data_IF_670636152354
#
_entry.id   IF_670636152354
#
_cell.length_a   1.000
_cell.length_b   1.000
_cell.length_c   1.000
_cell.angle_alpha   90.00
_cell.angle_beta   90.00
_cell.angle_gamma   90.00
#
_symmetry.space_group_name_H-M   'P 1'
#
loop_
_entity.id
_entity.type
_entity.pdbx_description
1 polymer ?
#
# COMPACT_ATOMS: atom_id res chain seq x y z
N UNK A 1 -19.05 3.70 -28.63
CA UNK A 1 -17.55 3.41 -29.33
C UNK A 1 -17.01 3.04 -28.25
N UNK A 2 -16.39 1.33 -28.56
CA UNK A 2 -15.06 1.11 -28.16
C UNK A 2 -14.09 1.92 -28.18
N UNK A 3 -12.20 1.67 -27.62
CA UNK A 3 -11.49 2.24 -27.58
C UNK A 3 -11.35 1.37 -28.29
N UNK A 4 -10.46 1.77 -29.67
CA UNK A 4 -9.56 0.61 -30.65
C UNK A 4 -8.29 -0.43 -29.70
N UNK A 5 -8.08 -0.05 -28.99
CA UNK A 5 -7.25 -1.01 -27.91
C UNK A 5 -7.89 -1.91 -27.76
N UNK A 6 -9.32 -1.96 -26.64
CA UNK A 6 -9.91 -2.95 -26.13
C UNK A 6 -10.18 -3.67 -27.57
N UNK A 7 -10.92 -3.71 -28.41
CA UNK A 7 -10.72 -4.64 -29.77
C UNK A 7 -9.38 -5.46 -30.10
N UNK A 8 -8.43 -4.89 -30.26
CA UNK A 8 -7.20 -5.14 -30.22
C UNK A 8 -6.66 -6.44 -29.29
N UNK A 9 -6.97 -6.08 -28.08
CA UNK A 9 -7.42 -7.41 -26.56
C UNK A 9 -8.24 -7.76 -27.10
N UNK A 10 -9.47 -7.92 -27.00
CA UNK A 10 -10.52 -9.17 -27.50
C UNK A 10 -10.18 -10.10 -28.88
N UNK A 11 -9.20 -9.17 -29.55
CA UNK A 11 -9.12 -9.94 -30.92
C UNK A 11 -7.31 -11.05 -30.32
N UNK A 12 -6.54 -10.59 -29.41
CA UNK A 12 -5.61 -11.38 -29.24
C UNK A 12 -5.65 -12.13 -27.84
N UNK A 13 -7.11 -11.90 -26.96
CA UNK A 13 -6.99 -12.90 -25.35
C UNK A 13 -8.05 -13.79 -26.00
N UNK A 14 -7.95 -15.48 -25.84
CA UNK A 14 -8.73 -16.37 -25.56
C UNK A 14 -9.94 -16.33 -24.82
N UNK A 15 -8.95 -16.20 -23.46
CA UNK A 15 -9.59 -16.43 -21.93
C UNK A 15 -10.36 -14.82 -21.28
N UNK A 16 -11.22 -14.74 -21.25
CA UNK A 16 -11.65 -13.92 -20.46
C UNK A 16 -11.15 -13.18 -19.16
N UNK A 17 -10.63 -13.98 -18.37
CA UNK A 17 -9.73 -14.00 -17.73
C UNK A 17 -8.45 -13.10 -17.63
N UNK A 18 -7.88 -13.62 -18.56
CA UNK A 18 -6.73 -12.75 -19.55
C UNK A 18 -7.45 -11.56 -20.03
N UNK A 19 -8.35 -11.32 -20.66
CA UNK A 19 -8.26 -10.31 -20.77
C UNK A 19 -8.86 -9.19 -20.34
N UNK A 20 -9.70 -9.42 -19.19
CA UNK A 20 -9.87 -8.68 -18.20
C UNK A 20 -8.59 -8.14 -17.05
N UNK A 21 -7.54 -8.75 -17.37
CA UNK A 21 -6.11 -8.58 -16.21
C UNK A 21 -5.49 -7.95 -17.35
N UNK A 22 -5.81 -8.28 -18.50
CA UNK A 22 -5.00 -7.68 -19.96
C UNK A 22 -5.57 -5.63 -19.73
N UNK A 23 -6.53 -5.72 -19.42
CA UNK A 23 -7.51 -4.98 -19.59
C UNK A 23 -6.78 -3.62 -18.28
N UNK A 24 -6.70 -4.02 -17.31
CA UNK A 24 -6.24 -3.40 -16.19
C UNK A 24 -4.63 -3.06 -16.50
N UNK A 25 -3.78 -3.86 -16.52
CA UNK A 25 -2.33 -3.87 -16.82
C UNK A 25 -2.46 -2.72 -17.69
N UNK A 26 -2.81 -2.80 -19.42
CA UNK A 26 -2.90 -1.56 -20.08
C UNK A 26 -3.40 -0.22 -19.76
N UNK A 27 -4.08 -0.20 -18.94
CA UNK A 27 -4.93 1.17 -18.06
C UNK A 27 -3.03 1.52 -17.11
N UNK A 28 -3.11 1.02 -16.27
CA UNK A 28 -1.42 1.17 -15.55
C UNK A 28 -0.32 1.35 -16.18
N UNK A 29 -0.04 0.37 -17.50
CA UNK A 29 0.86 1.06 -18.47
C UNK A 29 1.16 2.33 -18.87
N UNK A 30 -0.53 2.73 -19.07
CA UNK A 30 -0.32 4.05 -19.67
C UNK A 30 -0.13 5.05 -19.10
N UNK A 31 -0.67 4.88 -17.96
CA UNK A 31 -0.41 5.94 -17.19
C UNK A 31 1.15 6.26 -16.57
N UNK A 32 1.82 5.13 -16.44
CA UNK A 32 3.26 4.70 -16.16
C UNK A 32 4.29 5.33 -17.17
N UNK A 33 4.10 4.85 -18.41
CA UNK A 33 4.68 5.01 -19.57
C UNK A 33 4.60 6.35 -19.87
N UNK A 34 3.80 7.52 -19.43
CA UNK A 34 4.04 8.13 -19.87
C UNK A 34 5.35 9.50 -19.99
N UNK A 35 4.93 10.13 -21.09
CA UNK A 35 6.45 11.08 -21.29
C UNK A 35 6.51 11.88 -19.96
N UNK A 36 7.66 11.54 -19.48
CA UNK A 36 8.48 12.32 -17.88
C UNK A 36 8.33 11.30 -16.91
N UNK A 37 7.69 10.01 -16.71
CA UNK A 37 7.76 8.73 -15.97
C UNK A 37 8.97 8.08 -15.59
N UNK A 38 10.24 8.88 -16.85
CA UNK A 38 10.85 8.36 -16.35
C UNK A 38 11.30 6.24 -17.63
N UNK A 39 10.07 6.06 -17.66
CA UNK A 39 9.56 4.60 -18.18
C UNK A 39 8.86 4.87 -19.83
N UNK A 40 9.74 5.69 -20.71
CA UNK A 40 9.21 6.13 -21.75
C UNK A 40 9.33 4.95 -23.01
N UNK A 41 8.13 4.71 -23.83
CA UNK A 41 8.13 3.50 -24.73
C UNK A 41 7.75 4.59 -26.06
N UNK A 42 8.60 4.72 -26.74
CA UNK A 42 8.62 5.54 -28.12
C UNK A 42 7.47 5.02 -28.89
N UNK A 43 7.20 6.38 -30.17
CA UNK A 43 5.38 6.58 -30.47
C UNK A 43 5.22 5.38 -30.93
N UNK A 44 6.25 4.42 -31.79
CA UNK A 44 5.89 3.33 -32.69
C UNK A 44 5.63 2.13 -31.64
N UNK A 45 5.84 2.29 -30.37
CA UNK A 45 5.65 1.04 -29.51
C UNK A 45 4.59 1.02 -28.81
N UNK A 46 3.81 2.45 -28.58
CA UNK A 46 2.67 2.66 -28.15
C UNK A 46 1.53 1.62 -29.24
N UNK A 47 1.46 1.25 -30.20
CA UNK A 47 0.73 0.50 -31.13
C UNK A 47 1.29 -0.65 -30.65
N UNK A 48 2.06 -1.52 -30.46
CA UNK A 48 2.07 -2.96 -29.93
C UNK A 48 1.67 -2.89 -28.35
N UNK A 49 1.40 -1.91 -27.46
CA UNK A 49 1.14 -2.15 -25.70
C UNK A 49 0.21 -2.43 -25.66
N UNK A 50 -1.07 -2.96 -26.19
CA UNK A 50 -2.25 -4.07 -25.78
C UNK A 50 -1.81 -5.52 -25.82
N UNK A 51 -0.78 -5.85 -26.58
CA UNK A 51 -0.71 -6.97 -26.86
C UNK A 51 0.68 -7.36 -26.24
N UNK A 52 2.03 -6.68 -25.96
CA UNK A 52 2.79 -6.97 -24.64
C UNK A 52 1.84 -6.95 -23.19
N UNK A 53 0.72 -6.35 -22.86
CA UNK A 53 0.01 -6.44 -21.73
C UNK A 53 -0.55 -7.78 -21.33
N UNK A 54 -1.23 -7.99 -22.58
CA UNK A 54 -1.97 -9.32 -22.63
C UNK A 54 -0.94 -10.36 -22.55
N UNK A 55 0.21 -10.70 -23.21
CA UNK A 55 1.18 -11.48 -23.11
C UNK A 55 1.60 -11.35 -21.15
N UNK A 56 1.76 -10.05 -20.72
CA UNK A 56 2.09 -9.88 -19.10
C UNK A 56 0.65 -10.12 -18.55
N UNK A 57 -0.17 -10.74 -19.06
CA UNK A 57 -1.65 -11.22 -18.07
C UNK A 57 -1.79 -12.29 -18.41
N UNK A 58 -1.08 -13.35 -19.17
CA UNK A 58 -0.79 -14.66 -19.76
C UNK A 58 0.52 -15.59 -18.39
N UNK A 59 1.06 -14.49 -18.42
CA UNK A 59 2.44 -15.21 -17.78
C UNK A 59 1.88 -14.78 -16.18
N UNK A 60 0.89 -13.88 -15.93
CA UNK A 60 0.89 -13.68 -14.23
C UNK A 60 -0.35 -14.57 -14.26
N UNK A 61 -0.94 -15.06 -14.54
CA UNK A 61 -2.41 -16.21 -14.62
C UNK A 61 -1.85 -17.31 -14.68
N UNK A 62 -0.51 -17.67 -15.26
CA UNK A 62 0.15 -19.16 -15.39
C UNK A 62 -0.64 -19.83 -16.33
N UNK A 63 -1.64 -19.49 -17.41
CA UNK A 63 -2.26 -20.02 -18.22
C UNK A 63 -2.00 -20.52 -19.63
N UNK A 64 -0.58 -19.85 -19.71
CA UNK A 64 -0.49 -20.13 -21.52
C UNK A 64 -1.32 -19.98 -22.47
N UNK A 65 -2.41 -18.67 -22.37
CA UNK A 65 -3.38 -18.69 -23.22
C UNK A 65 -2.41 -17.20 -24.53
N UNK A 66 -1.47 -16.98 -24.05
CA UNK A 66 -0.98 -15.80 -25.50
C UNK A 66 0.81 -16.59 -25.15
N UNK A 67 1.28 -17.10 -25.79
CA UNK A 67 2.83 -16.98 -26.40
C UNK A 67 3.35 -15.77 -26.64
N UNK A 68 4.59 -15.59 -26.76
CA UNK A 68 5.90 -14.51 -26.91
C UNK A 68 5.06 -14.10 -28.20
N UNK A 69 5.36 -15.57 -29.33
CA UNK A 69 5.46 -14.98 -30.81
C UNK A 69 4.37 -14.61 -31.43
N UNK A 70 3.07 -14.47 -30.52
CA UNK A 70 1.48 -14.46 -31.00
C UNK A 70 1.40 -12.94 -30.79
N UNK A 71 1.70 -12.76 -29.25
CA UNK A 71 2.12 -11.17 -28.96
C UNK A 71 2.71 -10.16 -29.93
N UNK A 72 3.99 -10.57 -30.15
CA UNK A 72 5.07 -9.80 -30.57
C UNK A 72 3.95 -10.36 -32.52
N UNK A 73 3.61 -10.97 -33.18
CA UNK A 73 2.65 -10.75 -34.31
C UNK A 73 1.69 -9.88 -34.20
N UNK A 74 0.62 -9.92 -33.62
CA UNK A 74 -0.21 -9.05 -33.05
C UNK A 74 0.01 -7.57 -32.73
N UNK A 75 1.43 -7.46 -32.24
CA UNK A 75 1.95 -5.58 -31.78
C UNK A 75 2.17 -5.22 -33.26
N UNK A 76 2.54 -6.08 -34.32
CA UNK A 76 3.24 -5.63 -35.35
C UNK A 76 4.54 -4.74 -35.34
N UNK A 77 5.01 -5.47 -33.85
CA UNK A 77 6.63 -4.62 -33.48
C UNK A 77 7.98 -5.71 -34.04
N UNK A 78 8.85 -5.29 -34.82
CA UNK A 78 10.19 -5.66 -34.74
C UNK A 78 10.27 -6.81 -33.27
N UNK A 79 10.97 -7.63 -33.22
CA UNK A 79 11.29 -8.67 -32.00
C UNK A 79 11.97 -7.68 -31.04
N UNK A 80 13.10 -6.91 -31.54
CA UNK A 80 14.21 -6.16 -30.95
C UNK A 80 12.87 -4.99 -30.05
N UNK A 81 12.30 -4.98 -30.33
CA UNK A 81 11.41 -3.49 -30.22
C UNK A 81 9.93 -3.87 -29.02
N UNK A 82 9.71 -5.17 -29.71
CA UNK A 82 8.73 -5.61 -29.05
C UNK A 82 9.34 -6.06 -27.73
N UNK A 83 10.76 -6.91 -27.46
CA UNK A 83 11.61 -7.30 -25.80
C UNK A 83 11.69 -5.77 -25.29
N UNK A 84 12.34 -4.95 -25.97
CA UNK A 84 12.49 -3.78 -25.32
C UNK A 84 10.95 -2.93 -24.27
N UNK A 85 10.11 -2.68 -25.13
CA UNK A 85 9.08 -2.14 -24.73
C UNK A 85 8.09 -3.50 -23.83
N UNK A 86 8.24 -4.55 -23.79
CA UNK A 86 8.37 -5.63 -22.86
C UNK A 86 9.16 -5.42 -21.46
N UNK A 87 10.33 -5.37 -21.76
CA UNK A 87 11.05 -4.72 -20.23
C UNK A 87 10.75 -3.62 -19.73
N UNK A 88 10.66 -2.26 -20.37
CA UNK A 88 10.25 -1.20 -19.94
C UNK A 88 8.41 -0.98 -19.29
N UNK A 89 7.61 -2.04 -19.83
CA UNK A 89 6.49 -2.23 -19.45
C UNK A 89 6.57 -2.86 -18.01
N UNK A 90 7.14 -4.18 -18.01
CA UNK A 90 7.69 -4.59 -16.89
C UNK A 90 7.96 -3.74 -15.63
N UNK A 91 9.14 -3.37 -15.83
CA UNK A 91 10.07 -2.22 -15.15
C UNK A 91 8.83 -1.10 -14.65
N UNK A 92 8.39 -0.57 -15.37
CA UNK A 92 7.55 0.28 -14.99
C UNK A 92 6.27 -0.19 -13.93
N UNK A 93 5.44 -1.49 -14.62
CA UNK A 93 4.54 -2.18 -13.81
C UNK A 93 5.10 -2.37 -12.74
N UNK A 94 5.99 -2.58 -12.16
CA UNK A 94 6.49 -3.25 -11.15
C UNK A 94 7.58 -2.72 -10.32
N UNK A 95 7.35 -1.12 -10.89
CA UNK A 95 8.66 -0.21 -10.44
C UNK A 95 7.79 0.05 -8.82
N UNK A 96 6.06 0.26 -8.90
CA UNK A 96 5.28 0.23 -7.79
C UNK A 96 5.03 -1.20 -7.18
N UNK A 97 5.73 -2.20 -7.34
CA UNK A 97 5.66 -3.16 -6.39
C UNK A 97 6.61 -3.56 -5.80
N UNK A 98 7.80 -2.67 -6.56
CA UNK A 98 9.23 -2.79 -5.66
C UNK A 98 9.46 -1.62 -4.96
N UNK A 99 8.50 0.00 -5.27
CA UNK A 99 8.56 0.77 -4.40
C UNK A 99 7.80 0.72 -3.35
N UNK A 100 6.49 -0.33 -3.62
CA UNK A 100 5.86 -1.00 -2.71
C UNK A 100 6.60 -2.09 -1.85
N UNK A 101 7.31 -2.45 -2.14
CA UNK A 101 8.24 -3.24 -1.49
C UNK A 101 8.56 -2.55 -0.15
N UNK A 102 8.37 -1.23 0.26
CA UNK A 102 7.40 -0.73 1.55
C UNK A 102 6.39 -1.13 1.64
N UNK A 103 5.51 -2.82 1.09
CA UNK A 103 4.90 -3.26 1.64
C UNK A 103 5.34 -3.78 3.39
N UNK A 104 5.69 -3.15 4.13
CA UNK A 104 5.94 -2.71 5.68
C UNK A 104 6.50 -4.08 5.69
N UNK A 105 7.84 -4.26 5.85
CA UNK A 105 8.89 -5.29 5.94
C UNK A 105 7.88 -6.05 7.04
N UNK A 106 7.65 -7.54 7.16
CA UNK A 106 7.20 -8.32 8.17
C UNK A 106 7.53 -8.34 9.04
N UNK A 107 8.01 -8.67 10.89
CA UNK A 107 8.20 -9.15 11.55
C UNK A 107 8.38 -10.48 11.10
N UNK A 108 7.71 -11.20 10.36
CA UNK A 108 8.04 -12.54 9.84
C UNK A 108 9.08 -12.74 8.87
N UNK A 109 9.14 -11.94 7.65
CA UNK A 109 10.21 -12.20 6.83
C UNK A 109 11.66 -11.85 7.88
N UNK A 110 11.35 -11.00 8.33
CA UNK A 110 13.02 -10.32 9.33
C UNK A 110 13.44 -12.10 10.02
N UNK A 111 12.10 -12.69 10.78
CA UNK A 111 12.76 -13.85 11.72
C UNK A 111 12.98 -15.29 10.43
N UNK A 112 12.57 -15.32 9.35
CA UNK A 112 13.16 -16.37 8.22
C UNK A 112 13.99 -16.05 7.86
N UNK A 113 14.78 -15.01 7.87
CA UNK A 113 15.83 -14.15 7.41
C UNK A 113 16.83 -14.72 8.52
N UNK A 114 16.87 -13.94 9.59
CA UNK A 114 17.89 -13.85 10.50
C UNK A 114 17.70 -14.74 11.70
N UNK A 115 16.44 -15.68 12.17
CA UNK A 115 16.38 -16.31 13.43
C UNK A 115 16.33 -17.52 13.23
N UNK A 116 15.58 -17.84 12.05
CA UNK A 116 15.87 -19.39 12.07
C UNK A 116 14.53 -20.16 12.17
N UNK A 117 14.63 -21.50 12.89
CA UNK A 117 13.37 -22.56 13.93
C UNK A 117 12.93 -21.68 14.83
N UNK A 118 13.34 -20.43 15.74
CA UNK A 118 12.41 -20.11 16.69
C UNK A 118 11.74 -18.83 16.41
N UNK A 119 11.11 -18.64 15.37
CA UNK A 119 10.30 -17.37 14.40
C UNK A 119 9.33 -17.28 15.14
N UNK A 120 8.30 -18.03 15.47
CA UNK A 120 6.92 -17.86 16.36
C UNK A 120 6.71 -17.05 17.39
N UNK A 121 7.34 -17.57 18.00
CA UNK A 121 7.52 -16.95 19.72
C UNK A 121 7.84 -15.43 19.37
N UNK A 122 9.67 -15.06 18.58
CA UNK A 122 10.02 -13.92 18.54
C UNK A 122 9.28 -13.03 18.41
N UNK A 123 8.14 -13.26 16.81
CA UNK A 123 7.74 -12.36 15.90
C UNK A 123 6.55 -11.90 17.30
N UNK A 124 5.48 -12.26 18.16
CA UNK A 124 5.43 -12.28 19.13
C UNK A 124 5.48 -11.15 20.03
N UNK A 125 6.98 -11.29 20.57
CA UNK A 125 7.53 -10.30 21.50
C UNK A 125 8.00 -9.06 20.54
N UNK A 126 8.12 -9.44 19.43
CA UNK A 126 8.27 -8.00 18.25
C UNK A 126 6.85 -7.19 18.14
N UNK A 127 6.16 -7.63 18.25
CA UNK A 127 4.34 -6.89 17.86
C UNK A 127 4.20 -6.72 18.79
N UNK A 128 4.56 -7.77 20.30
CA UNK A 128 4.23 -6.78 21.45
C UNK A 128 4.74 -5.32 22.08
N UNK A 129 6.15 -5.35 21.51
CA UNK A 129 6.81 -4.09 21.46
C UNK A 129 6.73 -3.20 20.78
N UNK A 130 6.08 -3.53 19.49
CA UNK A 130 5.71 -2.20 18.47
C UNK A 130 4.04 -1.43 19.02
N UNK A 131 3.48 -2.47 19.59
CA UNK A 131 2.17 -2.15 20.24
C UNK A 131 2.30 -1.17 21.31
N UNK A 132 3.33 -1.38 22.16
CA UNK A 132 3.22 -0.37 23.19
C UNK A 132 4.25 0.82 23.03
N UNK A 133 4.94 0.76 21.60
CA UNK A 133 5.32 1.80 21.21
C UNK A 133 4.41 2.51 20.53
N UNK A 134 3.23 2.18 19.97
CA UNK A 134 2.14 2.75 19.61
C UNK A 134 1.44 3.44 20.28
N UNK A 135 1.22 2.62 21.35
CA UNK A 135 0.25 3.02 22.46
C UNK A 135 0.91 4.62 23.58
N UNK A 136 2.22 4.47 23.71
CA UNK A 136 2.61 5.33 24.23
C UNK A 136 2.91 6.57 23.41
N UNK A 137 2.66 6.53 21.66
CA UNK A 137 2.93 7.35 21.04
C UNK A 137 4.20 8.64 21.02
N UNK A 138 4.97 7.36 21.73
CA UNK A 138 6.06 8.39 21.65
C UNK A 138 7.30 8.37 20.43
N UNK A 139 6.99 7.33 19.42
CA UNK A 139 7.80 7.93 18.13
C UNK A 139 6.78 8.66 16.99
N UNK A 140 5.74 8.23 17.61
CA UNK A 140 4.67 9.36 15.80
C UNK A 140 5.13 10.69 16.16
N UNK A 141 5.49 11.18 16.49
CA UNK A 141 5.47 12.44 16.46
C UNK A 141 7.09 13.13 14.92
N UNK A 142 7.73 11.97 15.06
CA UNK A 142 9.18 11.74 14.23
C UNK A 142 9.13 10.90 13.52
N UNK A 143 8.44 9.73 13.54
CA UNK A 143 8.70 8.62 12.74
C UNK A 143 7.10 7.68 12.82
N UNK A 144 6.68 7.44 11.11
CA UNK A 144 5.56 6.51 10.87
C UNK A 144 5.47 4.80 11.97
N UNK A 145 4.73 4.63 12.71
CA UNK A 145 4.55 3.17 13.49
C UNK A 145 4.91 2.14 12.21
N UNK A 146 4.62 2.22 11.17
CA UNK A 146 4.86 1.06 10.15
C UNK A 146 6.35 1.48 8.95
N UNK A 147 6.76 2.50 9.94
CA UNK A 147 8.48 2.30 9.04
C UNK A 147 9.29 1.15 9.18
N UNK A 148 9.82 1.11 8.42
CA UNK A 148 10.80 -0.39 8.16
C UNK A 148 11.72 0.17 9.30
N UNK A 149 12.15 1.18 9.50
CA UNK A 149 13.35 1.41 10.48
C UNK A 149 12.80 1.35 11.80
N UNK A 150 11.73 1.52 11.99
CA UNK A 150 11.16 1.03 13.55
C UNK A 150 10.84 -0.24 14.07
N UNK A 151 10.48 -1.09 12.67
CA UNK A 151 10.70 -2.75 12.94
C UNK A 151 12.13 -3.54 12.81
N UNK A 152 12.76 -2.59 11.96
CA UNK A 152 14.25 -3.18 11.85
C UNK A 152 14.91 -2.67 13.22
N UNK A 153 14.94 -1.70 14.02
CA UNK A 153 15.32 -1.09 15.46
C UNK A 153 14.25 -2.20 16.76
N UNK A 154 13.28 -2.31 16.42
CA UNK A 154 12.08 -3.72 17.17
C UNK A 154 13.25 -4.75 17.18
N UNK A 155 13.25 -5.02 15.83
CA UNK A 155 13.42 -6.66 15.52
C UNK A 155 14.85 -6.78 16.29
N UNK A 156 16.08 -5.55 15.97
CA UNK A 156 17.49 -6.04 16.95
C UNK A 156 17.39 -5.90 17.96
N UNK A 157 16.16 -4.89 18.68
CA UNK A 157 16.47 -4.75 19.86
C UNK A 157 15.56 -6.56 20.87
N UNK A 158 14.73 -6.99 20.16
CA UNK A 158 14.58 -7.98 20.78
C UNK A 158 15.45 -9.44 20.34
N UNK A 159 15.94 -9.21 19.47
CA UNK A 159 17.49 -9.94 18.64
C UNK A 159 18.06 -10.49 20.12
N UNK A 160 19.02 -8.89 20.89
CA UNK A 160 19.69 -8.87 21.44
C UNK A 160 19.30 -9.49 23.08
N UNK A 161 17.94 -9.05 23.37
CA UNK A 161 17.54 -9.94 24.61
C UNK A 161 17.55 -11.26 24.69
N UNK A 162 17.25 -11.51 23.17
CA UNK A 162 16.98 -13.26 22.98
C UNK A 162 18.51 -13.78 22.83
N UNK A 163 19.65 -12.85 22.66
CA UNK A 163 20.53 -13.39 22.24
C UNK A 163 20.83 -13.98 20.98
N UNK A 164 20.63 -13.59 20.23
CA UNK A 164 20.33 -13.83 18.69
C UNK A 164 21.66 -13.38 18.32
N UNK A 165 22.68 -13.98 17.59
CA UNK A 165 23.90 -13.78 16.79
C UNK A 165 23.46 -13.19 15.45
N UNK A 166 22.84 -11.80 15.97
CA UNK A 166 22.61 -10.94 14.67
C UNK A 166 23.60 -9.49 14.35
N UNK A 167 24.14 -9.34 13.33
CA UNK A 167 25.32 -8.20 13.49
C UNK A 167 23.95 -7.24 12.91
N UNK A 168 24.24 -6.03 13.75
CA UNK A 168 23.47 -4.54 13.54
C UNK A 168 23.80 -4.62 12.38
N UNK A 169 25.30 -4.16 11.86
CA UNK A 169 25.67 -3.49 10.05
C UNK A 169 25.29 -4.22 9.37
N UNK A 170 24.64 -5.31 9.10
CA UNK A 170 24.23 -6.67 8.00
C UNK A 170 23.08 -6.05 8.10
N UNK A 171 21.89 -5.90 9.39
CA UNK A 171 20.41 -5.39 8.64
C UNK A 171 20.28 -4.30 8.35
N UNK A 172 21.21 -3.50 8.96
CA UNK A 172 21.23 -1.34 8.63
C UNK A 172 21.89 -1.80 6.88
N UNK A 173 22.47 -2.15 6.45
CA UNK A 173 23.38 -2.00 5.03
C UNK A 173 22.39 -2.84 4.20
N UNK A 174 21.33 -4.07 4.42
CA UNK A 174 20.27 -4.86 3.87
C UNK A 174 19.22 -3.86 3.33
N UNK A 175 19.02 -2.81 4.71
CA UNK A 175 17.73 -2.57 4.28
C UNK A 175 18.03 -1.21 4.17
N UNK A 176 19.08 -0.44 3.57
CA UNK A 176 19.75 0.78 3.56
C UNK A 176 18.77 1.50 4.17
N UNK A 177 18.83 1.88 5.42
CA UNK A 177 18.81 2.67 6.92
C UNK A 177 19.70 3.27 7.65
N UNK A 178 19.28 5.16 7.76
CA UNK A 178 20.55 5.40 8.42
C UNK A 178 20.89 5.29 10.19
N UNK A 179 22.00 4.94 9.82
CA UNK A 179 22.67 4.34 11.13
C UNK A 179 22.23 5.71 12.35
N UNK A 180 22.37 7.04 11.96
CA UNK A 180 21.57 8.15 13.19
C UNK A 180 20.94 8.12 13.44
N UNK A 181 19.47 7.53 12.61
CA UNK A 181 18.39 7.55 13.29
C UNK A 181 18.16 6.29 14.15
N UNK A 182 18.66 5.16 13.31
CA UNK A 182 18.43 3.85 14.00
C UNK A 182 19.12 3.74 15.81
N UNK A 183 20.10 4.79 15.58
CA UNK A 183 20.86 4.76 17.35
C UNK A 183 19.41 5.68 17.97
N UNK A 184 18.86 6.66 17.28
CA UNK A 184 17.89 7.78 18.13
C UNK A 184 16.61 6.56 18.91
N UNK A 185 16.04 5.93 17.37
CA UNK A 185 14.77 4.90 17.76
C UNK A 185 15.38 3.83 18.49
N UNK A 186 16.44 3.06 18.64
CA UNK A 186 17.28 2.00 19.79
C UNK A 186 16.86 2.79 21.48
N UNK A 187 17.45 3.84 21.47
CA UNK A 187 17.32 4.76 22.65
C UNK A 187 16.07 5.18 22.95
N UNK A 188 15.20 5.24 22.11
CA UNK A 188 14.32 5.99 23.01
C UNK A 188 13.48 4.28 23.24
N UNK A 189 12.97 3.05 22.23
CA UNK A 189 12.93 1.53 22.72
C UNK A 189 13.34 1.27 24.10
N UNK A 190 14.66 1.21 24.00
CA UNK A 190 15.62 0.96 25.13
C UNK A 190 14.79 1.98 26.28
N UNK A 191 14.26 3.09 26.40
CA UNK A 191 13.89 4.14 27.21
C UNK A 191 12.36 3.55 27.54
N UNK A 192 11.64 3.27 27.01
CA UNK A 192 10.16 3.05 26.66
C UNK A 192 9.16 1.59 26.79
N UNK A 193 10.61 0.53 26.60
CA UNK A 193 10.29 -0.96 26.88
C UNK A 193 10.99 -1.48 27.48
N UNK A 194 11.47 -0.79 28.49
CA UNK A 194 11.95 -2.11 29.67
C UNK A 194 10.73 -3.11 30.36
N UNK A 195 9.72 -2.61 30.41
CA UNK A 195 8.65 -3.32 30.87
C UNK A 195 8.11 -4.79 30.01
N UNK A 196 8.60 -4.75 28.85
CA UNK A 196 8.23 -5.63 27.72
C UNK A 196 10.09 -6.48 27.48
N UNK A 197 10.95 -5.80 27.74
CA UNK A 197 12.15 -6.20 28.22
C UNK A 197 12.31 -7.53 29.45
N UNK A 198 11.67 -7.27 30.28
CA UNK A 198 11.45 -7.85 31.26
C UNK A 198 10.51 -9.17 31.51
N UNK A 199 9.54 -8.86 30.61
CA UNK A 199 8.50 -9.66 30.43
C UNK A 199 8.81 -11.00 29.20
N UNK A 200 10.25 -10.76 28.40
CA UNK A 200 10.98 -11.04 28.02
C UNK A 200 11.93 -12.08 28.13
N UNK A 201 12.25 -11.62 29.36
CA UNK A 201 13.68 -12.23 30.03
C UNK A 201 13.04 -13.47 30.74
N UNK A 202 12.13 -13.12 31.70
CA UNK A 202 11.22 -14.02 32.24
C UNK A 202 10.34 -15.59 31.26
N UNK A 203 9.74 -14.71 30.75
CA UNK A 203 9.73 -16.37 29.90
C UNK A 203 11.01 -16.88 28.72
N UNK A 204 12.00 -16.15 28.64
CA UNK A 204 13.37 -16.94 28.38
C UNK A 204 13.81 -18.02 28.79
N UNK A 205 13.89 -17.42 30.38
CA UNK A 205 13.90 -18.21 31.47
C UNK A 205 12.86 -19.60 31.67
N UNK A 206 11.41 -19.18 31.67
CA UNK A 206 10.92 -20.29 31.88
C UNK A 206 11.06 -21.47 30.82
N UNK A 207 11.40 -20.97 29.73
CA UNK A 207 11.64 -21.90 28.13
C UNK A 207 13.09 -22.52 28.68
N UNK A 208 14.24 -21.67 29.34
CA UNK A 208 15.12 -22.18 29.46
C UNK A 208 15.18 -23.52 30.60
N UNK A 209 13.68 -23.94 31.24
CA UNK A 209 14.15 -24.46 32.08
C UNK A 209 13.05 -25.85 32.03
N UNK A 210 13.32 -26.87 30.75
CA UNK A 210 12.55 -27.79 30.38
C UNK A 210 12.34 -28.41 31.42
N UNK A 211 12.98 -28.97 32.65
CA UNK A 211 13.05 -29.56 33.52
C UNK A 211 11.73 -29.53 34.86
N UNK A 212 11.28 -28.28 34.75
CA UNK A 212 10.09 -27.70 35.66
C UNK A 212 8.92 -28.20 35.07
N UNK A 213 8.27 -28.30 34.04
CA UNK A 213 7.09 -28.43 33.45
C UNK A 213 6.94 -30.12 32.95
N UNK A 214 7.57 -30.89 33.82
CA UNK A 214 7.11 -32.36 33.94
C UNK A 214 5.03 -32.21 33.53
N UNK A 215 4.65 -32.58 33.11
CA UNK A 215 3.34 -32.70 32.90
C UNK A 215 2.43 -33.36 34.11
N UNK A 216 1.66 -32.04 34.75
CA UNK A 216 0.76 -32.82 36.05
C UNK A 216 0.17 -33.78 35.32
N UNK A 217 0.17 -34.80 34.88
CA UNK A 217 -0.18 -36.27 34.55
C UNK A 217 -1.17 -36.16 35.73
N UNK A 218 -2.22 -35.76 35.43
CA UNK A 218 -4.06 -36.22 36.09
C UNK A 218 -3.86 -37.25 36.49
N UNK A 219 -3.26 -37.59 37.92
CA UNK A 219 -3.07 -38.80 38.86
C UNK A 219 -4.52 -38.61 39.37
N UNK A 220 -5.89 -38.81 38.40
CA UNK A 220 -6.81 -38.73 39.07
C UNK A 220 -7.09 -40.17 39.65
N UNK A 221 -6.49 -40.05 41.50
CA UNK A 221 -6.92 -40.77 42.08
C UNK A 221 -8.44 -41.02 42.48
N UNK A 222 -8.45 -42.52 41.54
CA UNK A 222 -9.75 -42.99 41.55
C UNK A 222 -9.78 -43.85 42.85
N UNK A 223 -10.43 -43.39 44.43
CA UNK A 223 -10.98 -44.37 45.31
C UNK A 223 -11.59 -45.39 45.49
N UNK A 224 -10.14 -46.20 45.43
CA UNK A 224 -10.73 -48.14 45.96
C UNK A 224 -11.80 -48.09 47.24
N UNK A 225 -12.77 -48.88 46.83
CA UNK A 225 -13.17 -49.97 47.62
C UNK A 225 -12.73 -51.34 47.55
N UNK A 226 -13.06 -51.81 48.60
CA UNK A 226 -12.29 -53.54 48.62
C UNK A 226 -12.46 -54.14 47.84
N UNK A 227 -12.38 -55.25 47.51
CA UNK A 227 -12.85 -57.11 48.11
C UNK A 227 -13.02 -58.24 46.91
N UNK A 228 -11.98 -59.42 47.26
CA UNK A 228 -12.80 -60.74 46.85
C UNK A 228 -11.49 -61.08 45.32
N UNK A 229 -10.88 -61.49 45.85
CA UNK A 229 -10.66 -63.11 45.49
C UNK A 229 -9.95 -63.30 43.76
N UNK A 230 -9.18 -64.46 43.84
CA UNK A 230 -9.09 -65.35 42.65
C UNK A 230 -7.58 -64.38 41.77
N UNK A 231 -6.32 -64.69 42.15
CA UNK A 231 -5.69 -66.31 41.75
C UNK A 231 -5.12 -66.15 40.36
N UNK A 232 -3.78 -66.65 40.33
CA UNK A 232 -3.21 -67.18 38.91
C UNK A 232 -2.45 -65.92 38.05
N UNK A 233 -1.51 -66.05 38.44
CA UNK A 233 -0.40 -66.08 36.87
C UNK A 233 1.77 -65.58 37.31
N UNK A 234 2.27 -66.90 37.80
CA UNK A 234 3.48 -66.33 37.59
C UNK A 234 4.40 -66.42 36.42
N UNK A 235 5.05 -65.59 36.41
CA UNK A 235 6.12 -65.33 35.48
C UNK A 235 6.86 -63.90 35.46
N UNK A 236 7.93 -64.06 35.91
CA UNK A 236 9.25 -64.50 36.31
C UNK A 236 10.15 -63.63 35.08
N UNK A 237 10.92 -63.39 35.80
CA UNK A 237 12.02 -63.05 35.34
C UNK A 237 12.61 -62.64 33.61
N UNK A 238 13.58 -61.38 33.19
CA UNK A 238 15.11 -61.73 33.37
C UNK A 238 15.76 -60.29 32.95
N UNK A 239 16.78 -60.02 33.72
CA UNK A 239 17.78 -59.01 33.41
C UNK A 239 18.14 -59.06 31.95
N UNK A 240 18.59 -57.93 31.15
CA UNK A 240 19.84 -57.58 30.95
C UNK A 240 19.97 -55.81 30.15
N UNK A 241 20.79 -55.29 30.43
CA UNK A 241 21.98 -54.28 29.42
C UNK A 241 22.56 -55.08 28.66
N UNK A 242 22.72 -53.90 27.71
CA UNK A 242 24.00 -54.40 26.39
C UNK A 242 24.30 -52.97 25.86
N UNK A 243 25.67 -52.23 26.52
CA UNK A 243 26.09 -51.58 25.64
C UNK A 243 26.18 -52.08 24.41
N UNK A 244 25.97 -51.65 23.32
CA UNK A 244 27.82 -50.94 22.20
C UNK A 244 27.66 -50.13 21.30
N UNK A 245 28.50 -49.63 20.93
CA UNK A 245 28.44 -48.52 19.66
C UNK A 245 29.16 -49.29 18.33
N UNK A 246 28.52 -48.37 17.45
CA UNK A 246 29.57 -48.54 15.77
C UNK A 246 29.33 -47.27 15.37
N UNK A 247 30.24 -46.27 14.78
CA UNK A 247 31.15 -46.78 13.98
C UNK A 247 31.10 -47.07 12.18
N UNK A 248 31.13 -46.00 11.20
CA UNK A 248 31.05 -46.18 10.40
C UNK A 248 31.68 -45.28 9.77
N UNK A 249 33.17 -45.16 9.07
CA UNK A 249 33.62 -44.31 8.15
C UNK A 249 33.98 -45.02 6.80
N UNK A 250 33.67 -44.42 5.72
CA UNK A 250 34.28 -44.27 4.39
C UNK A 250 33.67 -42.91 4.23
N UNK A 251 35.16 -42.01 3.47
CA UNK A 251 35.35 -42.09 2.21
C UNK A 251 35.20 -42.43 0.85
N UNK A 252 35.29 -41.11 0.48
CA UNK A 252 35.71 -40.78 -1.10
C UNK A 252 36.18 -39.75 -1.21
N UNK A 253 36.96 -39.21 -1.83
CA UNK A 253 38.26 -38.87 -2.27
C UNK A 253 38.19 -38.90 -3.78
N UNK A 254 37.97 -37.53 -3.83
CA UNK A 254 38.55 -37.18 -5.58
C UNK A 254 38.93 -35.56 -5.62
N UNK A 255 39.78 -35.73 -5.72
CA UNK A 255 41.25 -34.70 -6.12
C UNK A 255 41.03 -35.33 -7.51
N UNK A 256 41.09 -33.88 -8.75
CA UNK A 256 41.14 -33.53 -10.17
C UNK A 256 41.92 -32.18 -10.05
N UNK A 257 42.96 -32.01 -9.75
CA UNK A 257 43.91 -30.82 -10.22
C UNK A 257 43.74 -30.76 -11.39
N UNK A 258 43.78 -29.38 -12.53
CA UNK A 258 44.41 -28.87 -13.38
C UNK A 258 44.08 -27.57 -13.84
N UNK A 259 44.82 -27.07 -14.88
CA UNK A 259 45.27 -25.47 -14.51
C UNK A 259 45.41 -24.69 -15.39
N UNK A 260 45.52 -23.34 -14.99
CA UNK A 260 46.22 -22.38 -15.82
C UNK A 260 45.56 -21.26 -16.94
N UNK A 261 45.84 -20.06 -16.73
CA UNK A 261 46.17 -19.13 -17.47
C UNK A 261 44.78 -18.61 -19.11
N UNK A 262 44.84 -17.24 -19.05
CA UNK A 262 44.43 -16.49 -19.75
C UNK A 262 44.14 -15.50 -19.33
N UNK A 263 44.83 -14.33 -18.85
CA UNK A 263 45.53 -13.13 -20.11
C UNK A 263 44.23 -12.64 -20.59
N UNK A 264 44.15 -11.60 -20.36
CA UNK A 264 43.75 -10.64 -21.31
C UNK A 264 43.01 -9.43 -20.83
N UNK A 265 44.12 -8.34 -20.48
CA UNK A 265 43.69 -6.93 -20.10
C UNK A 265 43.80 -6.54 -21.73
N UNK A 266 42.30 -5.41 -21.73
CA UNK A 266 42.11 -4.34 -22.85
C UNK A 266 41.62 -3.73 -21.53
N UNK A 267 42.83 -2.76 -21.12
CA UNK A 267 42.55 -1.29 -20.94
C UNK A 267 42.49 -0.37 -22.15
N UNK A 268 41.09 0.40 -22.11
CA UNK A 268 40.75 1.57 -22.76
C UNK A 268 40.88 2.77 -22.04
N UNK A 269 42.08 2.90 -21.88
CA UNK A 269 42.61 4.28 -21.94
C UNK A 269 41.83 5.67 -22.97
N UNK A 270 41.13 6.36 -22.42
CA UNK A 270 40.69 7.85 -23.25
C UNK A 270 41.50 8.82 -23.17
N UNK A 271 41.93 9.30 -23.78
CA UNK A 271 43.29 10.09 -23.86
C UNK A 271 42.18 11.57 -23.21
N UNK A 272 42.86 12.47 -22.27
CA UNK A 272 42.49 13.76 -21.88
C UNK A 272 43.34 14.52 -23.38
N UNK A 273 42.24 14.92 -24.34
CA UNK A 273 42.57 15.70 -25.06
C UNK A 273 42.06 17.46 -25.14
N UNK A 274 42.93 17.85 -24.64
CA UNK A 274 42.75 19.32 -24.15
C UNK A 274 42.06 20.53 -25.60
N UNK A 275 40.90 21.00 -25.81
CA UNK A 275 40.53 21.40 -27.06
C UNK A 275 39.75 22.26 -26.66
N UNK A 276 39.97 23.61 -26.77
CA UNK A 276 39.17 24.82 -26.75
C UNK A 276 37.92 24.48 -27.44
N UNK A 277 36.56 24.83 -27.08
CA UNK A 277 35.47 25.36 -27.78
C UNK A 277 34.34 25.78 -26.99
N UNK A 278 34.09 27.20 -27.05
CA UNK A 278 33.31 27.88 -26.80
C UNK A 278 31.52 27.08 -25.98
N UNK A 279 31.43 27.44 -25.15
CA UNK A 279 29.07 27.28 -24.75
C UNK A 279 28.77 28.26 -26.04
N UNK A 280 28.42 27.37 -26.90
CA UNK A 280 26.96 27.70 -27.96
C UNK A 280 25.78 28.05 -26.64
N UNK A 281 25.58 28.97 -26.18
CA UNK A 281 24.16 30.00 -25.57
C UNK A 281 22.99 29.54 -26.88
N UNK A 282 22.01 28.75 -26.53
CA UNK A 282 20.48 28.62 -27.56
C UNK A 282 19.41 29.18 -26.43
N UNK A 283 18.39 29.54 -27.25
CA UNK A 283 17.95 30.65 -26.42
C UNK A 283 16.37 30.46 -26.33
N UNK A 284 16.04 30.40 -25.28
CA UNK A 284 14.67 30.42 -24.02
C UNK A 284 13.30 31.34 -24.72
N UNK A 285 12.46 30.15 -26.12
CA UNK A 285 11.86 31.31 -26.38
C UNK A 285 10.33 30.60 -25.66
N UNK A 286 9.97 32.02 -24.87
CA UNK A 286 8.82 32.26 -23.85
C UNK A 286 7.56 31.81 -25.01
N UNK A 287 7.02 30.90 -24.89
CA UNK A 287 5.65 30.70 -25.69
C UNK A 287 4.55 31.37 -24.30
N UNK A 288 4.05 32.30 -25.46
CA UNK A 288 3.07 33.46 -25.09
C UNK A 288 1.68 32.80 -24.90
N UNK A 289 1.42 31.99 -23.43
CA UNK A 289 -0.53 31.12 -23.36
C UNK A 289 -1.32 32.11 -23.45
N UNK A 290 -2.07 32.36 -24.02
CA UNK A 290 -3.09 33.38 -23.64
C UNK A 290 -4.24 32.55 -22.31
N UNK A 291 -5.33 33.50 -21.64
CA UNK A 291 -5.70 32.94 -20.67
C UNK A 291 -7.37 32.90 -21.05
N UNK A 292 -7.57 31.40 -20.90
CA UNK A 292 -8.85 30.84 -20.89
C UNK A 292 -9.43 31.37 -19.84
N UNK A 293 -11.06 32.39 -20.24
CA UNK A 293 -12.67 32.31 -19.28
C UNK A 293 -12.91 31.82 -18.01
N UNK A 294 -13.25 32.62 -17.44
CA UNK A 294 -13.39 32.22 -16.05
C UNK A 294 -15.19 31.87 -15.93
N UNK A 295 -15.14 30.65 -15.08
CA UNK A 295 -16.39 30.38 -14.79
C UNK A 295 -16.78 30.95 -13.14
N UNK A 296 -18.01 31.30 -13.22
CA UNK A 296 -18.50 31.52 -11.80
C UNK A 296 -18.93 30.62 -10.90
N UNK A 297 -18.46 30.67 -9.45
CA UNK A 297 -18.58 30.14 -8.26
C UNK A 297 -20.31 30.63 -7.72
N UNK A 298 -20.55 29.34 -7.38
CA UNK A 298 -21.98 29.27 -7.34
C UNK A 298 -22.04 28.97 -5.10
N UNK A 299 -22.46 29.60 -4.59
CA UNK A 299 -22.65 30.14 -3.27
C UNK A 299 -23.69 28.98 -2.99
N UNK A 300 -23.40 28.15 -2.34
CA UNK A 300 -24.48 27.06 -1.62
C UNK A 300 -25.40 27.94 -0.28
N UNK A 301 -26.20 27.79 -0.24
CA UNK A 301 -27.40 28.38 0.87
C UNK A 301 -28.10 27.06 1.17
N UNK A 302 -27.54 26.12 2.14
CA UNK A 302 -28.45 25.05 2.89
C UNK A 302 -27.92 25.20 4.12
N UNK A 303 -28.98 25.86 4.92
CA UNK A 303 -29.91 25.84 5.97
C UNK A 303 -30.73 24.75 6.45
N UNK A 304 -31.41 24.50 5.41
CA UNK A 304 -33.08 23.55 5.60
C UNK A 304 -32.58 22.58 5.53
N UNK A 305 -31.62 21.52 5.30
CA UNK A 305 -31.50 20.29 5.33
C UNK A 305 -30.71 19.38 6.38
N UNK A 306 -30.67 20.40 8.04
CA UNK A 306 -30.39 19.41 8.98
C UNK A 306 -31.64 19.25 9.75
N UNK A 307 -32.47 20.07 9.98
CA UNK A 307 -33.71 19.95 10.81
C UNK A 307 -34.57 19.06 10.48
N UNK A 308 -34.72 18.49 9.06
CA UNK A 308 -35.28 16.84 8.55
C UNK A 308 -34.34 15.65 9.08
N UNK A 309 -33.41 15.86 8.95
CA UNK A 309 -32.40 14.82 10.00
C UNK A 309 -32.20 14.74 11.24
N UNK A 310 -32.26 16.04 12.16
CA UNK A 310 -32.81 15.87 13.59
C UNK A 310 -34.03 15.24 13.90
N UNK A 311 -35.32 15.55 13.31
CA UNK A 311 -36.58 14.89 13.46
C UNK A 311 -36.33 13.23 13.35
N UNK A 312 -35.62 12.92 12.81
CA UNK A 312 -35.34 11.37 12.23
C UNK A 312 -34.91 10.57 13.21
N UNK A 313 -33.80 10.98 14.33
CA UNK A 313 -33.12 10.55 15.32
C UNK A 313 -34.05 10.46 16.36
N UNK A 314 -34.65 11.33 16.61
CA UNK A 314 -35.74 11.58 18.02
C UNK A 314 -36.37 10.49 18.45
N UNK A 315 -36.79 9.59 17.43
CA UNK A 315 -37.77 8.22 18.14
C UNK A 315 -38.75 8.32 18.14
N UNK A 316 -39.68 9.40 18.22
CA UNK A 316 -40.95 10.11 18.34
C UNK A 316 -41.88 9.04 16.73
N UNK A 317 -42.56 8.21 17.74
CA UNK A 317 -43.71 7.89 16.44
C UNK A 317 -44.63 8.48 16.03
N UNK A 318 -45.02 9.04 14.86
CA UNK A 318 -46.08 9.70 14.13
C UNK A 318 -47.78 9.26 14.78
N UNK A 319 -48.10 9.93 15.70
CA UNK A 319 -49.00 9.78 16.69
C UNK A 319 -50.45 9.91 15.36
N UNK A 320 -51.37 8.50 14.83
CA UNK A 320 -52.20 8.96 13.66
C UNK A 320 -53.18 9.95 14.22
N UNK A 321 -53.08 10.68 13.75
CA UNK A 321 -54.30 11.91 13.40
C UNK A 321 -55.42 11.51 12.53
N UNK A 322 -56.20 11.29 13.38
CA UNK A 322 -58.28 11.14 12.58
C UNK A 322 -58.07 12.01 11.78
N UNK A 323 -58.30 12.73 11.03
CA UNK A 323 -59.34 13.72 10.49
C UNK A 323 -60.33 13.01 9.16
N UNK A 324 -61.38 13.38 9.65
CA UNK A 324 -62.42 13.38 8.93
C UNK A 324 -62.72 14.00 8.09
N UNK A 325 -63.47 13.17 7.39
CA UNK A 325 -63.95 13.48 5.65
C UNK A 325 -64.60 14.98 5.76
N UNK A 326 -64.67 15.34 4.67
CA UNK A 326 -65.15 16.86 3.80
C UNK A 326 -65.16 16.45 2.33
N UNK A 327 -65.97 16.48 1.93
CA UNK A 327 -66.29 16.75 0.01
C UNK A 327 -66.03 18.31 -0.45
N UNK A 328 -65.73 17.77 -1.76
CA UNK A 328 -65.79 18.58 -2.76
C UNK A 328 -64.31 19.38 -3.54
N UNK A 329 -64.04 18.41 -4.88
CA UNK A 329 -64.26 19.80 -5.81
C UNK A 329 -62.88 19.25 -6.22
N UNK A 330 -62.33 18.68 -7.31
CA UNK A 330 -61.95 18.80 -8.49
C UNK A 330 -61.65 19.84 -8.70
N UNK A 331 -60.74 20.76 -10.12
CA UNK A 331 -59.27 20.16 -10.62
C UNK A 331 -58.65 21.20 -10.36
N UNK A 332 -57.28 21.18 -10.94
CA UNK A 332 -56.32 21.94 -11.92
C UNK A 332 -54.63 21.29 -11.46
N UNK A 333 -54.52 21.11 -12.51
CA UNK A 333 -53.29 21.04 -13.09
C UNK A 333 -52.01 22.13 -12.91
N UNK A 334 -51.10 21.99 -12.19
CA UNK A 334 -50.27 23.11 -11.83
C UNK A 334 -49.01 22.74 -11.52
N UNK A 335 -48.30 22.23 -12.72
CA UNK A 335 -46.78 21.91 -13.07
C UNK A 335 -45.69 22.93 -12.19
N UNK A 336 -44.60 22.08 -11.74
CA UNK A 336 -43.63 23.62 -10.86
C UNK A 336 -43.15 24.14 -12.16
N UNK A 337 -43.01 25.25 -12.00
CA UNK A 337 -42.03 26.47 -12.85
C UNK A 337 -41.13 26.51 -12.61
N UNK A 338 -39.54 26.29 -13.59
CA UNK A 338 -38.62 26.23 -12.54
C UNK A 338 -38.72 28.05 -12.72
N UNK A 339 -37.32 28.59 -11.76
CA UNK A 339 -36.81 30.07 -11.68
C UNK A 339 -36.22 30.23 -12.65
N UNK A 340 -36.60 30.94 -14.00
CA UNK A 340 -35.71 32.23 -14.83
C UNK A 340 -34.59 32.93 -14.66
N UNK A 341 -33.29 32.40 -14.46
CA UNK A 341 -32.23 32.60 -14.10
C UNK A 341 -32.09 34.35 -15.14
N UNK A 342 -31.76 35.14 -15.00
CA UNK A 342 -31.82 36.53 -15.68
C UNK A 342 -30.50 36.59 -16.40
N UNK A 343 -30.38 36.95 -17.71
CA UNK A 343 -29.08 37.44 -18.24
C UNK A 343 -29.00 38.74 -17.96
N UNK A 344 -28.02 39.64 -17.25
CA UNK A 344 -27.47 40.88 -17.38
C UNK A 344 -27.10 40.66 -18.96
N UNK A 345 -27.45 41.88 -19.41
CA UNK A 345 -27.24 42.36 -20.95
C UNK A 345 -25.73 43.48 -20.66
N UNK A 346 -24.44 43.36 -20.84
CA UNK A 346 -23.82 44.55 -21.31
C UNK A 346 -23.71 45.36 -22.47
N UNK A 347 -23.78 46.57 -22.23
CA UNK A 347 -24.04 47.44 -23.51
C UNK A 347 -22.83 47.27 -24.17
N UNK A 348 -23.27 47.37 -25.96
CA UNK A 348 -22.20 48.00 -26.81
C UNK A 348 -21.78 49.59 -26.74
N UNK A 349 -20.07 49.53 -26.46
CA UNK A 349 -19.36 50.51 -26.81
C UNK A 349 -19.23 50.98 -27.83
N UNK A 350 -19.69 52.18 -28.55
CA UNK A 350 -19.29 52.88 -29.72
C UNK A 350 -17.92 53.30 -29.51
N UNK A 351 -17.29 53.39 -31.15
CA UNK A 351 -16.24 53.57 -31.63
C UNK A 351 -16.56 55.36 -32.17
N UNK A 352 -15.81 56.18 -32.13
CA UNK A 352 -15.28 57.18 -33.10
C UNK A 352 -14.32 57.31 -33.59
N UNK A 353 -13.46 57.40 -34.62
CA UNK A 353 -12.88 58.18 -35.39
C UNK A 353 -12.93 59.66 -34.99
N UNK A 354 -11.54 60.37 -34.57
CA UNK A 354 -11.03 60.95 -35.84
C UNK A 354 -10.16 61.86 -35.55
N UNK A 355 -8.90 62.23 -36.15
CA UNK A 355 -7.91 63.30 -36.40
C UNK A 355 -7.61 64.39 -34.88
N UNK A 356 -6.11 63.58 -35.35
CA UNK A 356 -5.35 65.20 -35.04
C UNK A 356 -4.78 66.35 -34.19
N UNK A 357 -3.56 66.64 -34.02
CA UNK A 357 -2.95 67.71 -33.14
C UNK A 357 -1.90 67.61 -32.68
N UNK A 358 -0.80 67.70 -32.65
CA UNK A 358 0.07 67.51 -31.20
C UNK A 358 0.18 68.68 -30.51
N UNK A 359 0.56 67.71 -29.02
CA UNK A 359 1.50 68.89 -27.74
C UNK A 359 2.29 67.62 -27.16
N UNK A 360 3.50 68.54 -27.04
CA UNK A 360 4.38 67.66 -25.95
C UNK A 360 3.41 67.75 -24.57
N UNK A 361 3.82 66.57 -23.75
CA UNK A 361 3.20 67.12 -22.40
C UNK A 361 3.66 65.68 -21.87
N UNK A 362 3.72 65.60 -20.53
CA UNK A 362 4.77 65.16 -19.65
C UNK A 362 4.22 63.45 -19.62
N UNK A 363 5.72 62.37 -19.35
CA UNK A 363 5.38 61.14 -18.91
C UNK A 363 4.56 60.84 -17.69
N UNK A 364 3.51 60.62 -17.50
CA UNK A 364 3.30 60.31 -16.20
C UNK A 364 3.84 58.72 -16.16
N UNK A 365 4.10 58.16 -15.39
CA UNK A 365 4.57 56.83 -15.36
C UNK A 365 3.00 55.49 -14.99
N UNK A 366 2.94 55.23 -16.00
CA UNK A 366 1.60 54.34 -15.74
C UNK A 366 1.81 53.08 -14.81
N UNK A 367 0.71 52.70 -13.80
CA UNK A 367 0.53 52.31 -12.71
C UNK A 367 1.24 50.58 -12.86
N UNK A 368 2.38 50.19 -12.30
CA UNK A 368 2.93 48.97 -12.24
C UNK A 368 1.92 48.42 -11.90
N UNK A 369 1.27 46.84 -12.75
CA UNK A 369 0.51 45.85 -12.27
C UNK A 369 1.08 45.28 -11.25
N UNK A 370 -0.04 45.59 -9.88
CA UNK A 370 0.57 44.70 -8.86
C UNK A 370 0.84 42.79 -8.56
N UNK A 371 1.62 42.81 -7.89
CA UNK A 371 1.99 41.65 -8.16
C UNK A 371 0.75 40.64 -7.98
N UNK A 372 0.57 39.61 -8.48
CA UNK A 372 -0.62 38.71 -8.24
C UNK A 372 -0.04 37.47 -7.32
N UNK A 373 -0.73 37.39 -6.30
CA UNK A 373 -0.44 36.90 -5.06
C UNK A 373 -0.28 35.16 -5.94
N UNK A 374 0.81 34.88 -5.37
CA UNK A 374 0.92 33.30 -5.68
C UNK A 374 0.29 32.64 -5.01
N UNK A 375 -0.98 32.38 -5.47
CA UNK A 375 -1.08 31.41 -4.45
C UNK A 375 -0.67 30.10 -4.77
N UNK A 376 0.14 29.21 -4.03
CA UNK A 376 1.06 28.04 -3.83
C UNK A 376 -0.72 26.66 -4.38
N UNK A 377 -0.38 26.57 -5.08
CA UNK A 377 -1.56 25.72 -5.85
C UNK A 377 -1.22 24.20 -5.47
N UNK A 378 -0.90 23.62 -4.01
CA UNK A 378 -0.24 22.37 -3.75
C UNK A 378 -0.71 22.23 -2.14
N UNK A 379 -1.22 23.57 -1.72
CA UNK A 379 -1.50 23.35 -0.50
C UNK A 379 -2.70 22.37 -0.11
N UNK A 380 -3.32 21.91 -1.55
CA UNK A 380 -4.62 21.19 -0.92
C UNK A 380 -4.64 19.93 -0.44
N UNK A 381 -3.53 19.25 -0.90
CA UNK A 381 -2.92 17.61 -0.69
C UNK A 381 -2.96 17.50 1.02
N UNK A 382 -3.39 18.62 1.60
CA UNK A 382 -2.85 18.20 3.09
C UNK A 382 -4.59 18.61 3.27
N UNK A 383 -5.28 18.97 2.69
CA UNK A 383 -6.72 19.15 2.86
C UNK A 383 -7.67 17.79 2.39
N UNK A 384 -7.28 17.08 1.93
CA UNK A 384 -7.66 15.89 1.44
C UNK A 384 -6.94 14.81 2.40
N UNK A 385 -5.82 14.46 2.47
CA UNK A 385 -5.10 13.73 3.79
C UNK A 385 -5.75 13.83 5.69
N UNK A 386 -6.46 15.32 5.73
CA UNK A 386 -6.85 15.80 6.80
C UNK A 386 -8.21 14.85 6.66
N UNK A 387 -8.54 14.43 7.97
CA UNK A 387 -9.97 13.36 8.30
C UNK A 387 -10.90 14.88 8.95
N UNK A 388 -12.14 14.86 8.16
CA UNK A 388 -13.43 16.37 8.43
C UNK A 388 -13.51 16.28 9.63
N UNK A 389 -12.88 17.58 10.41
CA UNK A 389 -13.60 17.39 11.42
C UNK A 389 -15.28 17.39 11.95
N UNK A 390 -15.82 17.38 10.97
CA UNK A 390 -17.28 16.93 11.38
C UNK A 390 -17.43 15.14 11.72
N UNK A 391 -16.81 14.59 10.65
CA UNK A 391 -16.90 13.28 10.52
C UNK A 391 -15.84 12.73 11.56
N UNK A 392 -14.97 13.57 12.36
CA UNK A 392 -14.05 13.29 13.78
C UNK A 392 -14.91 13.65 15.07
N UNK A 393 -16.13 14.81 14.85
CA UNK A 393 -17.10 14.71 15.79
C UNK A 393 -18.42 13.73 16.05
N UNK A 394 -18.86 13.43 14.47
CA UNK A 394 -20.04 12.36 14.70
C UNK A 394 -19.24 10.63 14.94
N UNK A 395 -17.93 10.19 14.73
CA UNK A 395 -17.56 9.17 14.61
C UNK A 395 -17.92 8.70 15.95
N UNK A 396 -17.70 9.20 16.90
CA UNK A 396 -17.93 8.32 18.84
C UNK A 396 -19.83 7.94 18.80
N UNK A 397 -20.57 9.22 18.35
CA UNK A 397 -21.65 8.95 18.37
C UNK A 397 -22.59 7.52 17.30
N UNK A 398 -21.41 7.34 16.44
CA UNK A 398 -21.67 6.08 15.59
C UNK A 398 -21.03 4.90 15.74
N UNK A 399 -19.89 4.83 17.02
CA UNK A 399 -19.60 3.82 17.36
C UNK A 399 -20.28 3.35 18.84
N UNK A 400 -21.23 4.53 19.13
CA UNK A 400 -22.18 4.26 20.05
C UNK A 400 -22.95 3.38 19.51
N UNK A 401 -23.76 4.15 18.86
CA UNK A 401 -24.92 3.59 18.31
C UNK A 401 -24.80 2.31 17.50
N UNK A 402 -23.63 2.09 16.85
CA UNK A 402 -23.30 0.36 16.65
C UNK A 402 -23.16 -0.80 17.49
N UNK A 403 -22.47 -0.11 18.82
CA UNK A 403 -22.42 -0.94 20.18
C UNK A 403 -23.88 -0.99 20.65
N UNK A 404 -24.84 -0.42 20.74
CA UNK A 404 -26.25 -0.16 21.31
C UNK A 404 -26.84 -1.51 20.44
N UNK A 405 -26.71 -0.94 18.93
CA UNK A 405 -27.32 -2.01 17.88
C UNK A 405 -26.79 -3.34 18.29
N UNK A 406 -25.79 -3.71 17.99
CA UNK A 406 -24.82 -4.73 18.73
C UNK A 406 -25.51 -5.54 20.00
N UNK A 407 -25.50 -4.76 21.01
CA UNK A 407 -26.52 -5.15 22.36
C UNK A 407 -27.53 -5.65 22.25
N UNK A 408 -28.28 -4.65 21.12
CA UNK A 408 -29.79 -5.25 21.00
C UNK A 408 -30.17 -6.51 20.00
N UNK A 409 -29.23 -6.12 19.19
CA UNK A 409 -29.56 -7.56 17.82
C UNK A 409 -28.34 -8.58 17.75
N UNK A 410 -27.16 -8.60 18.65
CA UNK A 410 -26.22 -9.31 18.53
C UNK A 410 -25.25 -8.58 17.33
N UNK A 411 -24.26 -9.52 16.85
CA UNK A 411 -23.45 -8.65 15.93
C UNK A 411 -23.86 -9.77 14.61
N UNK A 412 -24.84 -8.60 13.59
CA UNK A 412 -25.52 -9.22 12.30
C UNK A 412 -24.67 -9.76 11.57
N UNK A 413 -23.49 -9.38 11.41
CA UNK A 413 -22.15 -10.14 10.59
C UNK A 413 -21.61 -11.01 10.73
N UNK A 414 -21.25 -11.47 11.80
CA UNK A 414 -20.46 -12.41 12.44
C UNK A 414 -21.22 -14.13 12.43
N UNK A 415 -22.04 -14.24 12.13
CA UNK A 415 -22.84 -15.46 12.30
C UNK A 415 -22.66 -15.62 10.75
N UNK A 416 -22.45 -15.10 9.36
CA UNK A 416 -22.01 -14.96 8.54
C UNK A 416 -20.79 -15.78 8.05
N UNK A 417 -19.77 -15.49 8.61
CA UNK A 417 -18.23 -15.82 9.13
C UNK A 417 -18.14 -17.33 8.87
N UNK A 418 -19.00 -17.67 10.73
CA UNK A 418 -19.15 -19.01 10.41
C UNK A 418 -19.30 -20.14 9.71
N UNK A 419 -20.17 -19.59 8.85
CA UNK A 419 -21.07 -20.57 8.29
C UNK A 419 -20.03 -21.02 7.02
N UNK A 420 -19.33 -20.04 6.40
CA UNK A 420 -18.15 -19.76 5.32
C UNK A 420 -17.06 -21.12 5.88
N UNK A 421 -16.73 -20.69 6.87
CA UNK A 421 -15.71 -21.58 7.47
C UNK A 421 -16.26 -23.13 8.09
N UNK A 422 -17.43 -23.29 7.88
CA UNK A 422 -17.73 -24.86 7.83
C UNK A 422 -17.91 -25.35 6.30
N UNK A 423 -17.77 -24.77 5.45
CA UNK A 423 -18.14 -25.20 4.13
C UNK A 423 -17.18 -25.44 2.99
N UNK A 424 -16.00 -25.87 4.32
CA UNK A 424 -14.35 -25.49 3.11
C UNK A 424 -13.86 -26.93 3.96
#
# INVERSE_FOLDING_TARGET
MGRPEEDQLRLVCSQAATFTKAKILLQQAKTKTRPGSGYHIGADSVIGLPAVCAYLASQQLNNGDISQTVAQTSSCLNEKVFLKTLKTVREALFADVNQTKTTGMSYLDLNREYTGSRSSKVAGWMNDTERVLVLKEVLAPKYDSKSDLVRCAVFWWVAQIVQLKTRMSEVIKDHNLSEKQFDIVLKIINKECESVAKKIRSELEALRDPASNADPSDSLDLEKPAEAAAESSLQSRTRSGTASPSKSAMKTRTLQDSPTKSLRKRGVSFEAGSGSRTPHRTPIKKLKLTPVRETPQSRSKNAAGMAAFEAAFSGKKPEKRMLLEDDGANPFDETPTRPKRARARSPPRAMPMEVDVTSENERTPSPTPLPRRFRPVFLDRKQWASRDPRVAKEWPVMVEHVNNMVGLYGHPFAQRIDVEMQAV
#
